data_IF_815798214684
#
_entry.id   IF_815798214684
#
_cell.length_a   1.000
_cell.length_b   1.000
_cell.length_c   1.000
_cell.angle_alpha   90.00
_cell.angle_beta   90.00
_cell.angle_gamma   90.00
#
_symmetry.space_group_name_H-M   'P 1'
#
loop_
_entity.id
_entity.type
_entity.pdbx_description
1 polymer ?
#
# COMPACT_ATOMS: atom_id res chain seq x y z
N UNK A 1 -13.83 6.62 -15.59
CA UNK A 1 -12.20 6.85 -17.00
C UNK A 1 -12.77 5.62 -18.12
N UNK A 2 -12.40 5.82 -19.32
CA UNK A 2 -12.29 5.34 -20.46
C UNK A 2 -11.31 4.04 -20.36
N UNK A 3 -12.20 2.33 -20.25
CA UNK A 3 -10.98 1.66 -21.08
C UNK A 3 -10.89 1.20 -22.67
N UNK A 4 -9.43 1.33 -22.56
CA UNK A 4 -9.40 0.98 -24.28
C UNK A 4 -10.14 -0.45 -24.61
N UNK A 5 -10.09 -0.29 -26.30
CA UNK A 5 -10.50 -2.01 -26.70
C UNK A 5 -9.36 -2.88 -26.68
N UNK A 6 -7.72 -2.24 -26.64
CA UNK A 6 -6.70 -3.18 -26.69
C UNK A 6 -6.99 -3.70 -25.25
N UNK A 7 -6.75 -3.20 -24.09
CA UNK A 7 -7.02 -3.57 -22.82
C UNK A 7 -8.44 -4.84 -22.65
N UNK A 8 -9.16 -4.32 -23.34
CA UNK A 8 -10.07 -5.03 -22.98
C UNK A 8 -10.33 -6.52 -23.97
N UNK A 9 -9.36 -6.37 -24.98
CA UNK A 9 -8.93 -7.62 -25.87
C UNK A 9 -7.80 -8.47 -25.01
N UNK A 10 -6.86 -8.05 -24.70
CA UNK A 10 -5.86 -8.31 -23.79
C UNK A 10 -6.56 -9.29 -22.53
N UNK A 11 -7.56 -8.69 -22.01
CA UNK A 11 -8.13 -9.38 -20.58
C UNK A 11 -8.84 -10.23 -21.38
N UNK A 12 -9.53 -10.49 -22.05
CA UNK A 12 -10.47 -11.64 -22.95
C UNK A 12 -9.67 -13.02 -22.91
N UNK A 13 -8.10 -12.65 -23.57
CA UNK A 13 -7.66 -13.67 -23.79
C UNK A 13 -6.76 -14.55 -22.43
N UNK A 14 -7.25 -13.49 -21.32
CA UNK A 14 -6.66 -14.27 -20.12
C UNK A 14 -7.81 -14.92 -19.37
N UNK A 15 -8.64 -14.31 -19.35
CA UNK A 15 -10.01 -14.82 -18.71
C UNK A 15 -10.25 -16.25 -19.13
N UNK A 16 -10.13 -17.40 -18.22
CA UNK A 16 -11.10 -18.39 -18.63
C UNK A 16 -11.87 -19.21 -18.01
N UNK A 17 -12.93 -19.63 -18.29
CA UNK A 17 -13.65 -20.55 -17.82
C UNK A 17 -15.02 -21.01 -18.91
N UNK A 18 -16.13 -21.86 -18.04
CA UNK A 18 -17.30 -22.12 -19.17
C UNK A 18 -17.95 -20.88 -19.23
N UNK A 19 -19.02 -20.94 -20.16
CA UNK A 19 -19.66 -19.31 -20.06
C UNK A 19 -20.53 -19.09 -18.74
N UNK A 20 -20.98 -19.88 -17.88
CA UNK A 20 -21.82 -19.67 -16.47
C UNK A 20 -20.69 -19.34 -15.80
N UNK A 21 -19.38 -19.40 -15.48
CA UNK A 21 -18.06 -18.86 -14.86
C UNK A 21 -18.16 -17.70 -15.15
N UNK A 22 -17.43 -17.57 -16.19
CA UNK A 22 -17.29 -16.16 -16.85
C UNK A 22 -18.62 -15.09 -16.51
N UNK A 23 -19.64 -15.19 -17.22
CA UNK A 23 -21.42 -14.53 -16.28
C UNK A 23 -20.99 -14.82 -15.00
N UNK A 24 -20.86 -15.32 -14.27
CA UNK A 24 -20.40 -15.10 -12.64
C UNK A 24 -19.25 -13.95 -12.37
N UNK A 25 -18.11 -14.63 -12.86
CA UNK A 25 -16.61 -13.76 -12.95
C UNK A 25 -17.09 -12.05 -13.19
N UNK A 26 -17.85 -11.88 -14.37
CA UNK A 26 -18.28 -10.37 -14.41
C UNK A 26 -19.20 -9.78 -13.41
N UNK A 27 -20.31 -10.33 -13.84
CA UNK A 27 -21.11 -10.00 -12.46
C UNK A 27 -20.61 -9.70 -10.89
N UNK A 28 -19.88 -10.64 -10.58
CA UNK A 28 -19.22 -9.94 -9.47
C UNK A 28 -17.49 -9.10 -9.19
N UNK A 29 -17.24 -8.88 -10.38
CA UNK A 29 -16.74 -8.01 -10.44
C UNK A 29 -17.19 -6.90 -11.10
N UNK A 30 -19.04 -6.53 -10.84
CA UNK A 30 -19.26 -5.32 -10.72
C UNK A 30 -20.04 -5.13 -12.30
N UNK A 31 -19.90 -6.16 -13.46
CA UNK A 31 -20.08 -5.61 -14.52
C UNK A 31 -21.62 -5.45 -14.62
N UNK A 32 -22.39 -4.55 -14.97
CA UNK A 32 -23.93 -4.21 -15.48
C UNK A 32 -24.20 -4.79 -16.56
N UNK A 33 -25.56 -5.38 -16.35
CA UNK A 33 -26.55 -5.56 -17.41
C UNK A 33 -26.24 -6.77 -17.72
N UNK A 34 -27.15 -7.95 -18.31
CA UNK A 34 -26.99 -9.26 -18.99
C UNK A 34 -25.97 -9.06 -19.94
N UNK A 35 -25.25 -10.19 -19.93
CA UNK A 35 -23.81 -10.55 -20.99
C UNK A 35 -24.36 -10.36 -22.37
N UNK A 36 -23.31 -9.61 -23.31
CA UNK A 36 -23.88 -9.21 -25.01
C UNK A 36 -24.24 -11.00 -25.73
N UNK A 37 -25.16 -10.93 -26.80
CA UNK A 37 -25.85 -11.96 -27.01
C UNK A 37 -24.91 -11.96 -28.33
N UNK A 38 -22.93 -12.31 -27.85
CA UNK A 38 -22.14 -12.29 -29.11
C UNK A 38 -21.49 -13.87 -28.96
N UNK A 39 -20.83 -14.05 -29.85
CA UNK A 39 -19.67 -15.45 -29.83
C UNK A 39 -18.50 -15.43 -28.71
N UNK A 40 -18.32 -16.89 -28.09
CA UNK A 40 -17.51 -16.50 -26.94
C UNK A 40 -16.59 -15.56 -27.08
N UNK A 41 -15.84 -16.06 -27.69
CA UNK A 41 -14.61 -14.92 -28.19
C UNK A 41 -14.71 -13.50 -28.53
N UNK A 42 -15.56 -13.18 -28.53
CA UNK A 42 -16.19 -11.91 -28.47
C UNK A 42 -16.96 -11.15 -27.37
N UNK A 43 -17.72 -11.57 -26.57
CA UNK A 43 -18.33 -11.65 -25.99
C UNK A 43 -17.93 -10.88 -24.63
N UNK A 44 -16.93 -11.77 -24.02
CA UNK A 44 -16.33 -11.24 -22.73
C UNK A 44 -15.51 -9.33 -23.07
N UNK A 45 -14.71 -9.55 -23.78
CA UNK A 45 -14.20 -8.37 -24.32
C UNK A 45 -15.51 -7.45 -24.55
N UNK A 46 -16.43 -7.42 -25.24
CA UNK A 46 -17.53 -6.82 -25.40
C UNK A 46 -18.17 -6.15 -23.81
N UNK A 47 -18.40 -6.95 -23.40
CA UNK A 47 -18.89 -6.75 -22.00
C UNK A 47 -18.09 -5.72 -21.19
N UNK A 48 -16.99 -6.42 -21.38
CA UNK A 48 -15.90 -5.68 -20.60
C UNK A 48 -15.63 -4.40 -20.88
N UNK A 49 -15.47 -3.81 -22.03
CA UNK A 49 -15.54 -2.74 -22.93
C UNK A 49 -16.63 -1.79 -22.51
N UNK A 50 -18.16 -2.78 -22.53
CA UNK A 50 -19.42 -1.59 -21.75
C UNK A 50 -19.42 -1.47 -20.56
N UNK A 51 -19.13 -2.68 -19.70
CA UNK A 51 -18.99 -1.84 -18.33
C UNK A 51 -17.98 -1.50 -18.32
N UNK A 52 -16.61 -1.34 -18.60
CA UNK A 52 -15.79 -0.04 -17.63
C UNK A 52 -15.56 1.13 -18.69
N UNK A 53 -16.90 1.24 -19.27
CA UNK A 53 -17.02 2.62 -19.90
C UNK A 53 -18.42 3.01 -19.58
N UNK A 54 -19.11 2.49 -18.63
CA UNK A 54 -20.46 3.19 -17.76
C UNK A 54 -19.89 3.54 -16.59
N UNK A 55 -20.28 4.93 -16.34
CA UNK A 55 -19.87 6.01 -15.53
C UNK A 55 -20.28 5.76 -13.88
N UNK A 56 -21.47 4.75 -14.04
CA UNK A 56 -21.71 3.95 -12.50
C UNK A 56 -20.97 3.27 -12.01
N UNK A 57 -19.82 2.41 -12.92
CA UNK A 57 -18.74 1.66 -12.31
C UNK A 57 -17.73 2.18 -12.09
N UNK A 58 -16.79 1.52 -11.61
CA UNK A 58 -15.39 1.74 -11.12
C UNK A 58 -14.63 0.53 -11.78
N UNK A 59 -14.00 1.38 -13.01
CA UNK A 59 -13.20 0.55 -14.57
C UNK A 59 -12.13 0.08 -14.01
N UNK A 60 -11.73 0.54 -12.82
CA UNK A 60 -10.27 0.00 -12.00
C UNK A 60 -10.31 -1.34 -11.63
N UNK A 61 -11.78 -1.12 -10.40
CA UNK A 61 -11.59 -2.24 -9.99
C UNK A 61 -12.34 -3.21 -10.53
N UNK A 62 -12.99 -3.13 -11.59
CA UNK A 62 -13.78 -4.20 -12.50
C UNK A 62 -12.18 -4.91 -13.18
N UNK A 63 -11.68 -4.02 -14.02
CA UNK A 63 -10.44 -4.76 -14.38
C UNK A 63 -9.78 -5.42 -13.77
N UNK A 64 -9.17 -5.18 -12.38
CA UNK A 64 -8.35 -5.49 -11.37
C UNK A 64 -9.20 -7.27 -11.13
N UNK A 65 -10.03 -6.85 -11.05
CA UNK A 65 -11.04 -8.32 -10.46
C UNK A 65 -11.36 -9.71 -11.01
N UNK A 66 -11.16 -8.70 -12.67
CA UNK A 66 -11.55 -10.02 -13.54
C UNK A 66 -9.88 -10.68 -13.94
N UNK A 67 -8.51 -9.92 -13.29
CA UNK A 67 -7.28 -10.43 -14.25
C UNK A 67 -6.33 -11.03 -12.55
N UNK A 68 -7.18 -10.55 -11.54
CA UNK A 68 -6.64 -11.42 -10.10
C UNK A 68 -5.74 -12.58 -10.48
N UNK A 69 -7.11 -13.47 -10.54
CA UNK A 69 -6.77 -14.51 -10.56
C UNK A 69 -4.94 -15.13 -11.33
N UNK A 70 -5.49 -14.87 -12.70
CA UNK A 70 -4.75 -14.81 -13.78
C UNK A 70 -3.04 -13.80 -13.07
N UNK A 71 -3.17 -12.61 -12.87
CA UNK A 71 -1.98 -12.40 -12.05
C UNK A 71 -1.07 -12.88 -11.14
N UNK A 72 -1.85 -13.47 -9.92
CA UNK A 72 -1.20 -13.86 -8.85
C UNK A 72 -1.28 -14.98 -8.72
N UNK A 73 -1.41 -16.06 -9.65
CA UNK A 73 -1.68 -17.32 -9.74
C UNK A 73 -0.72 -17.87 -10.36
N UNK A 74 0.26 -18.47 -10.79
CA UNK A 74 0.80 -18.86 -11.69
C UNK A 74 0.39 -20.36 -11.57
N UNK A 75 0.47 -20.83 -12.85
CA UNK A 75 -0.11 -22.42 -13.06
C UNK A 75 1.27 -23.81 -12.40
N UNK A 76 0.88 -24.08 -11.38
CA UNK A 76 1.38 -24.84 -10.91
C UNK A 76 1.91 -26.08 -11.47
N UNK A 77 3.81 -26.05 -10.90
CA UNK A 77 4.24 -27.06 -11.33
C UNK A 77 4.07 -28.69 -11.65
N UNK A 78 3.94 -29.00 -12.58
CA UNK A 78 3.48 -30.40 -13.39
C UNK A 78 1.66 -30.64 -12.87
N UNK A 79 1.10 -29.65 -13.64
CA UNK A 79 -0.37 -29.75 -14.00
C UNK A 79 -0.17 -30.47 -15.08
N UNK A 80 -0.11 -31.81 -15.62
CA UNK A 80 -0.43 -32.19 -16.84
C UNK A 80 -1.80 -32.13 -17.35
N UNK A 81 -2.18 -31.00 -18.21
CA UNK A 81 -2.87 -30.85 -19.01
C UNK A 81 -3.11 -32.01 -20.47
N UNK A 82 -3.71 -32.87 -19.93
CA UNK A 82 -4.17 -34.21 -20.70
C UNK A 82 -5.31 -33.64 -21.10
N UNK A 83 -4.72 -33.00 -22.78
CA UNK A 83 -5.64 -32.52 -23.67
C UNK A 83 -6.18 -33.83 -24.59
N UNK A 84 -7.38 -33.98 -24.44
CA UNK A 84 -8.63 -35.04 -25.07
C UNK A 84 -7.96 -35.53 -26.98
N UNK A 85 -7.78 -34.14 -27.11
CA UNK A 85 -7.02 -34.59 -28.88
C UNK A 85 -5.89 -34.04 -29.59
N UNK A 86 -4.77 -34.38 -28.53
CA UNK A 86 -3.49 -34.82 -29.12
C UNK A 86 -2.55 -33.45 -29.46
N UNK A 87 -3.22 -31.61 -28.76
CA UNK A 87 -2.22 -30.77 -28.68
C UNK A 87 -2.00 -30.68 -27.21
N UNK A 88 -0.47 -30.93 -26.49
CA UNK A 88 0.04 -30.53 -25.50
C UNK A 88 0.00 -29.07 -25.43
N UNK A 89 -1.18 -28.10 -24.72
CA UNK A 89 -0.84 -27.10 -24.43
C UNK A 89 0.07 -27.00 -23.54
N UNK A 90 0.82 -26.82 -23.56
CA UNK A 90 2.03 -25.75 -22.28
C UNK A 90 1.80 -24.57 -21.38
N UNK A 91 0.56 -24.64 -20.47
CA UNK A 91 0.60 -23.88 -19.44
C UNK A 91 1.24 -22.96 -19.14
N UNK A 92 2.58 -23.79 -18.62
CA UNK A 92 4.01 -23.01 -18.10
C UNK A 92 4.40 -22.29 -19.16
N UNK A 93 4.43 -22.56 -20.53
CA UNK A 93 5.41 -22.10 -21.03
C UNK A 93 4.72 -21.09 -22.19
N UNK A 94 2.83 -21.01 -21.92
CA UNK A 94 1.92 -19.94 -22.57
C UNK A 94 1.84 -18.89 -21.11
N UNK A 95 1.18 -19.35 -20.31
CA UNK A 95 1.20 -18.05 -19.20
C UNK A 95 2.52 -16.78 -19.18
N UNK A 96 3.60 -17.15 -19.07
CA UNK A 96 4.61 -15.98 -19.19
C UNK A 96 4.59 -14.87 -20.31
N UNK A 97 3.98 -15.55 -21.45
CA UNK A 97 3.83 -14.76 -22.45
C UNK A 97 2.58 -14.32 -22.80
N UNK A 98 1.30 -15.10 -22.37
CA UNK A 98 0.65 -14.36 -22.04
C UNK A 98 0.58 -12.94 -20.85
N UNK A 99 0.81 -13.60 -19.65
CA UNK A 99 0.95 -12.33 -18.61
C UNK A 99 2.01 -11.13 -19.09
N UNK A 100 2.87 -11.35 -20.04
CA UNK A 100 3.76 -10.19 -20.07
C UNK A 100 3.22 -9.30 -21.18
N UNK A 101 2.53 -9.86 -22.31
CA UNK A 101 1.65 -9.15 -23.17
C UNK A 101 0.59 -8.30 -22.67
N UNK A 102 0.08 -9.18 -21.53
CA UNK A 102 -1.36 -8.37 -20.86
C UNK A 102 -0.67 -6.83 -20.11
N UNK A 103 0.59 -7.49 -19.53
CA UNK A 103 1.30 -6.34 -18.67
C UNK A 103 1.65 -5.08 -19.61
N UNK A 104 2.25 -5.48 -20.55
CA UNK A 104 2.66 -4.74 -21.97
C UNK A 104 1.42 -3.27 -22.62
N UNK A 105 0.44 -4.29 -22.58
CA UNK A 105 -0.89 -3.10 -23.02
C UNK A 105 -1.59 -2.59 -22.12
N UNK A 106 -1.02 -3.17 -20.89
CA UNK A 106 -1.98 -2.15 -19.34
C UNK A 106 -1.11 -0.69 -19.49
N UNK A 107 0.42 -1.00 -19.45
CA UNK A 107 1.35 -0.14 -19.33
C UNK A 107 1.43 1.30 -20.59
N UNK A 108 1.33 0.33 -21.79
CA UNK A 108 0.84 1.14 -23.27
C UNK A 108 -0.07 2.23 -23.33
N UNK A 109 -1.39 1.46 -22.47
CA UNK A 109 -2.46 2.63 -22.19
C UNK A 109 -2.63 3.43 -20.82
N UNK A 110 -1.56 3.68 -20.35
CA UNK A 110 -1.28 4.05 -18.91
C UNK A 110 -1.81 3.30 -18.08
N UNK A 111 -2.02 1.76 -17.76
CA UNK A 111 -2.35 1.29 -16.80
C UNK A 111 -0.86 0.42 -15.94
N UNK A 112 -1.31 -0.15 -14.39
CA UNK A 112 -0.16 -0.63 -14.29
C UNK A 112 -0.66 -1.47 -13.37
N UNK A 113 -0.93 -2.63 -13.38
CA UNK A 113 -1.21 -4.05 -11.88
C UNK A 113 0.00 -4.19 -11.26
N UNK A 114 -0.63 -4.16 -9.95
CA UNK A 114 -0.10 -4.66 -8.72
C UNK A 114 -1.05 -5.58 -7.92
N UNK A 115 -0.42 -6.22 -7.49
CA UNK A 115 -0.84 -7.77 -6.80
C UNK A 115 -2.02 -7.28 -5.63
N UNK A 116 -3.20 -8.42 -5.70
CA UNK A 116 -4.40 -8.36 -5.22
C UNK A 116 -5.38 -7.79 -5.53
N UNK A 117 -5.14 -7.79 -6.68
CA UNK A 117 -6.32 -7.20 -8.17
C UNK A 117 -6.35 -5.97 -8.38
N UNK A 118 -5.31 -5.41 -8.10
CA UNK A 118 -5.33 -3.76 -8.37
C UNK A 118 -4.47 -2.98 -9.44
N UNK A 119 -5.30 -2.27 -10.34
CA UNK A 119 -5.08 -1.47 -11.35
C UNK A 119 -4.79 -0.23 -11.00
N UNK A 120 -4.05 0.74 -11.19
CA UNK A 120 -3.89 2.67 -11.45
C UNK A 120 -3.67 2.97 -12.46
N UNK A 121 -3.67 4.25 -13.07
CA UNK A 121 -2.96 5.07 -14.14
C UNK A 121 -1.69 4.67 -13.81
N UNK A 122 -0.49 5.39 -14.50
CA UNK A 122 0.51 5.08 -14.56
C UNK A 122 1.22 6.22 -14.35
N UNK A 123 1.56 6.54 -13.40
CA UNK A 123 1.57 8.18 -12.95
C UNK A 123 0.84 8.00 -11.24
N UNK A 124 0.01 7.31 -11.19
CA UNK A 124 -0.23 6.71 -10.09
C UNK A 124 0.20 5.81 -9.34
N UNK A 125 1.49 5.11 -9.39
CA UNK A 125 2.05 4.22 -8.63
C UNK A 125 1.67 4.30 -7.24
N UNK A 126 1.38 3.15 -6.48
CA UNK A 126 1.25 3.48 -4.75
C UNK A 126 2.69 4.27 -4.62
N UNK A 127 3.19 5.04 -3.84
CA UNK A 127 4.49 5.69 -3.51
C UNK A 127 4.81 4.73 -3.54
N UNK A 128 6.21 4.27 -4.43
CA UNK A 128 7.16 3.66 -4.54
C UNK A 128 8.24 4.60 -4.55
N UNK A 129 8.96 4.83 -3.77
CA UNK A 129 10.46 5.42 -3.70
C UNK A 129 11.30 4.47 -4.19
N UNK A 130 11.71 3.92 -5.75
CA UNK A 130 12.90 3.81 -5.88
C UNK A 130 13.62 4.28 -6.98
N UNK A 131 14.66 4.78 -6.58
CA UNK A 131 16.14 4.71 -7.31
C UNK A 131 16.69 4.10 -7.02
N UNK A 132 16.78 2.53 -6.78
CA UNK A 132 17.61 1.62 -6.96
C UNK A 132 16.80 0.31 -6.79
N UNK A 133 16.49 0.20 -8.39
CA UNK A 133 16.22 -1.44 -8.70
C UNK A 133 17.11 -2.53 -10.15
N UNK A 134 18.08 -2.76 -9.37
CA UNK A 134 18.61 -3.72 -10.01
C UNK A 134 19.65 -4.47 -9.67
N UNK A 135 18.99 -4.94 -8.41
CA UNK A 135 19.19 -6.57 -7.73
C UNK A 135 17.94 -6.71 -6.68
N UNK A 136 17.41 -7.93 -6.69
CA UNK A 136 16.36 -8.66 -5.85
C UNK A 136 16.16 -9.77 -6.86
N UNK A 137 16.08 -10.16 -7.70
CA UNK A 137 15.52 -11.34 -7.65
C UNK A 137 16.37 -12.49 -7.00
N UNK A 138 16.18 -12.69 -5.36
CA UNK A 138 17.07 -13.20 -4.54
C UNK A 138 17.08 -13.02 -3.26
N UNK A 139 16.29 -13.22 -2.33
CA UNK A 139 16.25 -13.45 -0.67
C UNK A 139 14.75 -13.48 -0.35
N UNK A 140 14.62 -14.93 -0.13
CA UNK A 140 13.14 -15.20 0.96
C UNK A 140 13.71 -15.65 1.67
N UNK A 141 15.12 -15.14 2.63
CA UNK A 141 15.38 -15.22 4.40
C UNK A 141 15.18 -14.02 5.05
N UNK A 142 15.10 -14.29 5.99
CA UNK A 142 14.96 -12.84 6.71
C UNK A 142 16.18 -12.13 6.68
N UNK A 143 16.15 -11.24 6.50
CA UNK A 143 17.35 -10.56 6.08
C UNK A 143 17.47 -9.39 7.93
N UNK A 144 18.42 -9.59 8.47
CA UNK A 144 18.74 -8.77 9.36
C UNK A 144 19.27 -7.54 8.88
N UNK A 145 18.33 -5.79 9.61
CA UNK A 145 18.29 -5.02 8.71
C UNK A 145 19.90 -4.58 9.14
N UNK A 146 20.75 -3.69 8.31
CA UNK A 146 21.98 -3.48 8.36
C UNK A 146 22.19 -1.90 8.99
N UNK A 147 21.27 -1.31 9.46
CA UNK A 147 21.49 -0.24 10.33
C UNK A 147 19.93 0.25 10.67
N UNK A 148 19.89 0.79 11.86
CA UNK A 148 18.92 1.67 12.57
C UNK A 148 17.43 1.93 11.50
N UNK A 149 17.98 3.00 10.75
CA UNK A 149 17.29 3.36 9.67
C UNK A 149 16.54 2.43 9.02
N UNK A 150 17.43 1.49 8.56
CA UNK A 150 16.62 0.58 7.32
C UNK A 150 15.54 -0.47 8.76
N UNK A 151 16.34 -0.73 10.02
CA UNK A 151 15.01 -1.13 10.73
C UNK A 151 13.72 -0.58 11.04
N UNK A 152 13.62 0.85 11.22
CA UNK A 152 12.56 1.32 11.95
C UNK A 152 11.68 1.80 10.17
N UNK A 153 12.23 1.79 9.28
CA UNK A 153 11.85 2.15 7.52
C UNK A 153 10.79 0.55 7.56
N UNK A 154 11.50 -0.67 8.12
CA UNK A 154 11.07 -2.02 7.76
C UNK A 154 9.96 -2.10 8.69
N UNK A 155 10.07 -1.75 10.70
CA UNK A 155 8.91 -1.68 11.40
C UNK A 155 7.26 -1.01 11.05
N UNK A 156 8.07 0.44 10.77
CA UNK A 156 7.14 1.75 10.27
C UNK A 156 5.88 1.22 9.00
N UNK A 157 6.62 0.93 8.33
CA UNK A 157 6.10 0.14 7.09
C UNK A 157 5.20 -1.21 6.65
N UNK A 158 5.71 -1.80 7.45
CA UNK A 158 5.33 -3.10 8.22
C UNK A 158 3.78 -2.63 9.17
N UNK A 159 3.68 -1.58 9.49
CA UNK A 159 2.78 -1.80 10.89
C UNK A 159 1.23 -1.99 9.91
N UNK A 160 0.84 -1.93 8.68
CA UNK A 160 -0.40 -2.25 8.49
C UNK A 160 -0.46 -4.23 8.60
N UNK A 161 0.60 -4.40 8.09
CA UNK A 161 0.97 -5.92 8.33
C UNK A 161 1.08 -6.93 9.60
N UNK A 162 1.79 -6.21 10.65
CA UNK A 162 1.50 -6.01 11.85
C UNK A 162 0.29 -6.16 12.77
N UNK A 163 -0.76 -5.04 12.55
CA UNK A 163 -1.77 -4.90 12.90
C UNK A 163 -2.25 -6.21 12.33
N UNK A 164 -3.01 -6.52 11.34
CA UNK A 164 -3.79 -7.65 10.50
C UNK A 164 -3.75 -9.03 11.56
N UNK A 165 -3.05 -9.59 11.93
CA UNK A 165 -3.26 -10.86 12.50
C UNK A 165 -3.82 -10.59 14.15
N UNK A 166 -3.40 -9.09 14.48
CA UNK A 166 -4.04 -8.79 15.71
C UNK A 166 -5.58 -8.07 15.97
N UNK A 167 -5.91 -7.26 15.12
CA UNK A 167 -7.19 -7.35 14.52
C UNK A 167 -8.25 -8.56 14.02
N UNK A 168 -7.63 -9.51 13.47
CA UNK A 168 -8.32 -10.82 12.58
C UNK A 168 -7.67 -11.74 13.63
N UNK A 169 -8.18 -11.67 14.28
CA UNK A 169 -8.12 -13.14 15.64
C UNK A 169 -8.82 -14.39 15.22
N UNK A 170 -7.88 -15.45 15.50
CA UNK A 170 -9.12 -16.77 15.54
C UNK A 170 -10.26 -16.81 16.19
N UNK A 171 -11.57 -17.60 16.04
CA UNK A 171 -12.54 -17.51 16.50
C UNK A 171 -12.83 -17.53 17.78
N UNK A 172 -13.31 -16.52 18.82
CA UNK A 172 -13.47 -16.61 19.95
C UNK A 172 -12.23 -16.00 20.97
N UNK A 173 -11.08 -15.47 20.00
CA UNK A 173 -10.29 -14.63 20.52
C UNK A 173 -10.73 -13.26 20.46
N UNK A 174 -10.45 -12.05 21.66
CA UNK A 174 -10.56 -11.20 21.70
C UNK A 174 -9.61 -9.77 20.97
N UNK A 175 -9.86 -9.50 19.54
CA UNK A 175 -9.58 -9.36 18.29
C UNK A 175 -8.88 -7.34 19.41
N UNK A 176 -7.51 -7.04 18.74
CA UNK A 176 -7.58 -5.22 19.77
C UNK A 176 -7.66 -4.52 18.50
N UNK A 177 -8.19 -3.31 18.75
CA UNK A 177 -8.98 -2.34 17.78
C UNK A 177 -7.51 -1.39 17.63
N UNK A 178 -7.22 -0.42 16.55
CA UNK A 178 -6.49 0.29 16.10
C UNK A 178 -7.01 1.86 15.93
N UNK A 179 -7.53 1.95 17.26
CA UNK A 179 -8.39 3.40 16.72
C UNK A 179 -7.91 4.52 17.24
N UNK A 180 -6.80 4.43 17.65
CA UNK A 180 -6.30 5.81 18.55
C UNK A 180 -4.62 5.53 18.31
N UNK A 181 -4.08 6.97 18.71
CA UNK A 181 -2.85 6.83 18.45
C UNK A 181 -1.94 6.37 19.42
N UNK A 182 -2.30 5.81 20.63
CA UNK A 182 -2.35 5.23 21.85
C UNK A 182 -2.00 3.50 21.45
N UNK A 183 -2.80 3.28 20.60
CA UNK A 183 -3.13 2.05 20.28
C UNK A 183 -1.96 1.44 18.89
N UNK A 184 -1.54 2.52 17.91
CA UNK A 184 0.25 2.74 17.26
C UNK A 184 0.92 2.93 18.16
N UNK A 185 1.24 4.00 18.96
CA UNK A 185 2.39 3.91 19.79
C UNK A 185 2.77 2.30 20.49
N UNK A 186 1.25 1.77 21.05
CA UNK A 186 1.71 0.65 22.10
C UNK A 186 2.53 -0.33 20.65
N UNK A 187 1.58 -0.79 19.74
CA UNK A 187 2.00 -1.67 18.60
C UNK A 187 3.53 -1.42 17.97
N UNK A 188 4.02 0.01 18.03
CA UNK A 188 5.33 0.09 17.15
C UNK A 188 6.11 0.15 18.85
N UNK A 189 6.00 0.03 19.85
CA UNK A 189 7.30 0.29 21.21
C UNK A 189 7.41 -1.20 21.02
N UNK A 190 6.12 -2.22 21.08
CA UNK A 190 6.41 -3.67 20.96
C UNK A 190 7.42 -3.97 19.96
N UNK A 191 7.48 -3.53 19.04
CA UNK A 191 8.25 -4.09 17.82
C UNK A 191 9.74 -3.24 17.95
N UNK A 192 9.89 -2.35 18.35
CA UNK A 192 10.58 -1.40 18.25
C UNK A 192 11.71 -2.35 19.82
N UNK A 193 11.17 -2.54 20.93
CA UNK A 193 12.12 -2.73 22.23
C UNK A 193 13.08 -3.89 22.26
N UNK A 194 12.74 -4.93 20.92
CA UNK A 194 13.36 -6.47 21.01
C UNK A 194 14.98 -5.62 20.13
N UNK A 195 14.67 -4.74 19.81
CA UNK A 195 16.23 -4.04 19.01
C UNK A 195 16.88 -3.06 19.12
N UNK A 196 15.96 -2.15 20.64
CA UNK A 196 16.85 -0.96 20.77
C UNK A 196 16.62 -0.83 22.38
N UNK A 197 17.44 -1.18 23.04
CA UNK A 197 17.55 -0.99 24.73
C UNK A 197 16.99 -0.20 24.96
N UNK A 198 16.99 1.47 25.06
CA UNK A 198 17.07 2.64 25.60
C UNK A 198 16.28 3.13 24.60
N UNK A 199 14.62 3.18 24.56
CA UNK A 199 13.43 3.71 24.49
C UNK A 199 12.99 4.56 25.61
N UNK A 200 12.92 6.06 25.14
CA UNK A 200 11.73 6.33 26.24
C UNK A 200 10.60 7.00 25.84
N UNK A 201 9.84 6.26 26.48
CA UNK A 201 8.42 6.67 25.69
C UNK A 201 8.63 8.35 26.95
N UNK A 202 7.19 9.24 26.74
CA UNK A 202 7.02 10.20 27.72
C UNK A 202 8.24 11.35 28.08
N UNK A 203 8.79 11.18 27.33
CA UNK A 203 9.98 12.58 27.69
C UNK A 203 9.76 14.09 27.34
N UNK A 204 9.52 14.83 28.07
CA UNK A 204 8.97 16.27 28.34
C UNK A 204 9.74 16.89 27.70
N UNK A 205 9.87 17.94 26.38
CA UNK A 205 10.61 19.05 25.97
C UNK A 205 10.63 19.95 27.25
N UNK A 206 11.80 21.26 26.48
CA UNK A 206 12.05 22.67 27.78
C UNK A 206 10.23 22.73 26.80
N UNK A 207 10.03 23.78 28.23
CA UNK A 207 8.28 24.42 28.44
C UNK A 207 8.78 25.56 27.12
N UNK A 208 8.24 26.00 25.84
CA UNK A 208 7.42 26.35 25.06
C UNK A 208 6.67 27.48 24.86
N UNK A 209 6.55 28.83 25.01
CA UNK A 209 5.35 29.70 25.36
C UNK A 209 4.23 29.01 26.65
N UNK A 210 4.94 28.60 27.52
CA UNK A 210 4.32 28.13 28.73
C UNK A 210 4.11 26.90 28.38
N UNK A 211 4.05 25.67 27.60
CA UNK A 211 3.21 24.27 27.39
C UNK A 211 4.64 23.45 27.15
N UNK A 212 4.63 22.23 27.27
CA UNK A 212 5.26 21.65 27.87
C UNK A 212 5.04 20.20 26.57
N UNK A 213 5.38 19.72 24.92
CA UNK A 213 4.83 18.69 24.75
C UNK A 213 5.71 17.81 25.02
N UNK A 214 5.31 16.58 24.88
CA UNK A 214 5.67 15.05 25.54
C UNK A 214 5.56 14.56 24.30
N UNK A 215 6.65 13.90 24.05
CA UNK A 215 7.50 12.85 22.76
C UNK A 215 7.02 11.58 23.16
N UNK A 216 6.61 11.45 22.20
CA UNK A 216 5.39 9.49 21.80
C UNK A 216 7.68 8.87 22.18
N UNK A 217 8.12 8.81 20.97
CA UNK A 217 9.73 7.89 21.66
C UNK A 217 10.91 8.51 21.24
N UNK A 218 11.21 9.14 22.28
CA UNK A 218 12.64 9.64 22.19
C UNK A 218 13.91 8.40 22.30
N UNK A 219 14.72 8.23 21.50
CA UNK A 219 15.90 7.05 21.12
C UNK A 219 17.35 8.06 21.93
N UNK A 220 17.76 8.21 22.85
CA UNK A 220 18.61 8.96 22.87
C UNK A 220 20.34 8.96 22.61
N UNK A 221 20.55 7.69 22.50
CA UNK A 221 21.68 7.05 21.57
C UNK A 221 21.84 7.53 20.61
N UNK A 222 20.66 8.08 19.64
CA UNK A 222 20.26 8.11 18.46
C UNK A 222 20.34 9.43 17.97
N UNK A 223 19.70 10.59 18.74
CA UNK A 223 19.27 12.25 18.87
C UNK A 223 18.03 11.40 17.97
N UNK A 224 17.10 10.74 18.38
CA UNK A 224 15.77 10.73 16.81
C UNK A 224 14.63 10.46 18.33
N UNK A 225 14.13 11.44 17.66
CA UNK A 225 12.11 11.57 18.30
C UNK A 225 11.40 10.69 17.33
N UNK A 226 10.69 9.77 17.37
CA UNK A 226 9.39 9.30 16.40
C UNK A 226 8.47 9.91 16.93
N UNK A 227 7.61 10.54 16.33
CA UNK A 227 6.11 10.99 17.31
C UNK A 227 5.16 10.32 15.98
N UNK A 228 4.10 10.25 16.30
CA UNK A 228 2.54 9.25 16.25
C UNK A 228 1.34 10.04 16.02
N UNK A 229 0.93 9.92 15.03
CA UNK A 229 -0.36 10.64 14.61
C UNK A 229 -1.34 9.44 13.89
N UNK A 230 -2.59 9.76 14.80
CA UNK A 230 -3.57 8.77 14.22
C UNK A 230 -4.64 9.77 12.89
N UNK A 231 -5.09 9.54 12.35
CA UNK A 231 -6.27 10.13 11.57
C UNK A 231 -7.62 9.87 11.67
N UNK A 232 -8.03 10.45 12.86
CA UNK A 232 -9.72 9.74 13.34
C UNK A 232 -10.85 10.25 12.22
N UNK A 233 -10.75 11.06 11.56
CA UNK A 233 -11.74 11.44 10.65
C UNK A 233 -10.90 12.80 9.99
N UNK A 234 -12.05 13.09 8.34
CA UNK A 234 -11.95 13.79 7.61
C UNK A 234 -11.40 15.30 8.26
N UNK A 235 -11.50 15.97 9.24
CA UNK A 235 -11.90 17.45 9.56
C UNK A 235 -10.28 17.08 10.17
N UNK A 236 -10.12 15.84 11.04
CA UNK A 236 -8.29 16.02 11.44
C UNK A 236 -7.64 15.73 10.23
N UNK A 237 -7.80 15.24 9.34
CA UNK A 237 -7.19 14.95 7.97
C UNK A 237 -6.25 16.59 7.44
N UNK A 238 -7.07 17.08 7.72
CA UNK A 238 -7.03 18.37 6.93
C UNK A 238 -6.07 19.35 8.20
N UNK A 239 -6.18 19.46 9.42
CA UNK A 239 -5.00 19.78 10.59
C UNK A 239 -4.26 19.50 11.06
N UNK A 240 -3.59 17.53 10.90
CA UNK A 240 -2.86 17.10 11.10
C UNK A 240 -1.33 17.68 10.80
N UNK A 241 -1.55 17.97 9.62
CA UNK A 241 0.05 18.86 9.38
C UNK A 241 0.52 20.31 10.11
N UNK A 242 -0.73 20.66 10.11
CA UNK A 242 -0.54 22.14 11.79
C UNK A 242 -0.33 21.22 13.13
N UNK A 243 -0.53 20.30 13.31
CA UNK A 243 -0.19 19.42 14.81
C UNK A 243 1.66 18.95 14.54
N UNK A 244 2.14 18.16 13.05
CA UNK A 244 2.72 18.56 13.08
C UNK A 244 4.11 19.13 13.24
N UNK A 245 3.54 20.70 12.25
CA UNK A 245 4.36 21.89 12.66
C UNK A 245 4.84 22.49 13.78
N UNK A 246 3.83 21.91 14.84
CA UNK A 246 4.07 22.33 16.27
C UNK A 246 4.84 21.69 16.60
N UNK A 247 4.74 20.35 16.83
CA UNK A 247 5.65 19.19 17.25
C UNK A 247 7.28 19.02 16.81
N UNK A 248 7.32 19.85 15.45
CA UNK A 248 8.65 20.30 14.42
C UNK A 248 9.28 21.16 15.50
N UNK A 249 8.71 22.05 15.74
CA UNK A 249 9.21 23.32 16.26
C UNK A 249 9.32 23.40 17.24
N UNK A 250 9.39 22.69 18.44
CA UNK A 250 9.23 21.98 19.63
C UNK A 250 10.19 21.33 20.27
N UNK A 251 10.43 20.29 18.77
CA UNK A 251 11.79 19.43 19.72
C UNK A 251 13.19 19.67 18.47
N UNK A 252 12.87 21.15 17.63
CA UNK A 252 14.37 21.63 16.90
C UNK A 252 14.86 21.89 17.97
N UNK A 253 13.99 22.39 19.22
CA UNK A 253 15.22 23.20 20.49
C UNK A 253 15.51 22.19 21.44
N UNK A 254 14.73 20.64 21.30
CA UNK A 254 15.23 19.37 21.94
C UNK A 254 16.93 19.05 21.95
N UNK A 255 17.61 19.22 22.90
CA UNK A 255 19.42 18.60 23.10
C UNK A 255 19.72 17.34 22.42
N UNK A 256 18.65 16.77 22.54
CA UNK A 256 18.75 14.67 21.99
C UNK A 256 18.15 14.90 20.82
N UNK A 257 16.97 15.91 20.16
CA UNK A 257 16.96 15.22 18.36
C UNK A 257 17.06 16.30 17.58
N UNK A 258 18.14 15.67 16.93
CA UNK A 258 18.84 15.88 15.70
C UNK A 258 17.69 15.66 14.50
N UNK A 259 16.94 14.25 14.61
CA UNK A 259 16.08 13.70 13.89
C UNK A 259 14.71 13.58 14.58
N UNK A 260 13.64 13.95 13.59
CA UNK A 260 12.77 13.62 13.97
C UNK A 260 11.46 13.01 13.10
N UNK A 261 11.25 11.44 13.41
CA UNK A 261 10.37 10.95 12.21
C UNK A 261 8.57 10.92 12.64
N UNK A 262 8.21 11.51 11.71
CA UNK A 262 6.50 11.54 11.87
C UNK A 262 5.71 10.64 11.02
N UNK A 263 4.89 9.64 11.92
CA UNK A 263 4.75 8.66 11.36
C UNK A 263 2.88 9.14 11.23
N UNK A 264 2.16 9.04 10.60
CA UNK A 264 0.72 9.57 10.91
C UNK A 264 0.04 8.22 9.77
N UNK A 265 -1.07 7.64 10.53
CA UNK A 265 -1.35 6.43 10.56
C UNK A 265 -3.16 6.60 10.21
N UNK A 266 -3.05 6.40 8.81
CA UNK A 266 -4.45 7.22 8.17
C UNK A 266 -5.14 5.81 7.10
N UNK A 267 -5.62 5.30 7.95
CA UNK A 267 -6.36 3.87 7.70
C UNK A 267 -7.60 3.87 6.93
N UNK A 268 -7.85 5.16 6.73
CA UNK A 268 -9.29 5.39 5.55
C UNK A 268 -8.88 6.25 4.55
N UNK A 269 -7.47 6.63 4.11
CA UNK A 269 -7.18 7.64 3.18
C UNK A 269 -7.69 8.95 3.52
N UNK A 270 -7.80 9.33 4.05
CA UNK A 270 -8.65 10.56 4.21
C UNK A 270 -7.54 11.87 4.23
N UNK A 271 -6.25 11.68 4.22
CA UNK A 271 -5.34 12.63 3.89
C UNK A 271 -5.32 13.16 2.60
N UNK A 272 -5.94 14.39 2.09
CA UNK A 272 -6.22 14.44 0.66
C UNK A 272 -5.02 14.82 -0.03
N UNK A 273 -3.96 15.45 0.67
CA UNK A 273 -2.75 15.39 -0.99
C UNK A 273 -1.60 14.72 0.45
N UNK A 274 -1.33 13.42 0.72
CA UNK A 274 0.11 12.89 1.24
C UNK A 274 0.78 13.37 0.91
N UNK A 275 1.27 12.94 -0.71
CA UNK A 275 2.93 13.95 -1.36
C UNK A 275 3.19 15.15 -0.92
N UNK A 276 2.19 16.08 -0.88
CA UNK A 276 1.99 17.44 -0.64
C UNK A 276 2.89 17.75 0.42
N UNK A 277 2.08 17.10 1.56
CA UNK A 277 1.90 17.16 3.25
C UNK A 277 3.62 16.55 3.97
N UNK A 278 3.99 15.61 3.13
CA UNK A 278 5.56 14.99 2.80
C UNK A 278 5.82 16.20 2.47
N UNK A 279 6.23 16.70 1.21
CA UNK A 279 7.09 17.36 0.64
C UNK A 279 7.49 18.59 1.29
N UNK A 280 6.20 19.26 2.06
CA UNK A 280 6.05 20.63 2.63
C UNK A 280 6.66 20.12 4.50
N UNK A 281 7.15 19.30 4.63
CA UNK A 281 7.48 19.45 6.47
C UNK A 281 8.85 18.27 6.36
N UNK A 282 8.86 17.78 5.36
CA UNK A 282 10.73 16.57 5.55
C UNK A 282 11.32 17.92 5.27
N UNK A 283 12.78 17.61 5.69
CA UNK A 283 13.28 18.47 5.35
C UNK A 283 14.31 19.02 6.82
N UNK A 284 15.39 19.62 6.51
CA UNK A 284 16.09 20.22 7.70
C UNK A 284 15.39 21.43 8.41
N UNK A 285 15.06 21.65 9.34
CA UNK A 285 14.08 22.69 9.75
C UNK A 285 15.35 23.34 11.24
N UNK A 286 15.42 24.89 10.73
CA UNK A 286 16.74 25.07 11.83
C UNK A 286 16.26 27.07 11.89
N UNK A 287 16.52 26.93 13.11
CA UNK A 287 16.53 28.14 13.42
C UNK A 287 17.35 28.90 14.31
N UNK A 288 17.85 30.21 14.58
CA UNK A 288 19.09 30.41 15.64
C UNK A 288 19.11 29.92 16.65
N UNK A 289 18.10 28.73 17.66
CA UNK A 289 18.11 28.22 18.59
C UNK A 289 18.13 26.55 18.46
N UNK A 290 18.18 26.23 17.59
CA UNK A 290 17.89 24.63 16.89
C UNK A 290 17.93 24.19 15.99
N UNK A 291 18.39 23.00 15.84
CA UNK A 291 17.76 22.41 14.31
C UNK A 291 17.43 20.91 13.97
N UNK A 292 16.74 20.25 13.04
CA UNK A 292 16.23 18.93 12.93
C UNK A 292 15.73 18.72 11.73
N UNK A 293 16.31 17.43 11.53
CA UNK A 293 15.71 16.61 10.06
C UNK A 293 14.81 15.94 10.44
N UNK A 294 14.15 15.98 9.73
CA UNK A 294 12.61 15.80 9.81
C UNK A 294 12.06 14.98 8.38
N UNK A 295 11.19 13.34 8.90
CA UNK A 295 11.09 12.63 7.87
C UNK A 295 9.46 12.31 8.31
N UNK A 296 9.06 12.09 7.20
CA UNK A 296 7.44 11.82 7.45
C UNK A 296 6.54 10.83 6.82
N UNK A 297 6.27 9.74 7.64
CA UNK A 297 5.48 8.74 6.78
C UNK A 297 3.96 8.57 7.08
N UNK A 298 3.46 8.74 5.85
CA UNK A 298 1.71 8.54 6.31
C UNK A 298 1.82 6.84 5.52
N UNK A 299 1.10 6.17 6.44
CA UNK A 299 0.86 4.87 6.47
C UNK A 299 -0.47 4.50 6.68
N UNK A 300 -1.44 3.98 5.57
CA UNK A 300 -3.12 3.96 4.85
C UNK A 300 -2.71 2.33 5.87
N UNK A 301 -4.35 2.11 5.80
CA UNK A 301 -5.13 0.46 5.71
C UNK A 301 -4.51 -0.19 5.15
N UNK A 302 -4.86 -1.75 5.13
CA UNK A 302 -4.10 -2.18 3.91
C UNK A 302 -6.09 -2.74 3.60
#
# INVERSE_FOLDING_TARGET
>A
MRLPMAVCAAVAEVVRGSHQTLDAMFEAAGAPGPPPALPHHSKWKMWLFRAGNDPSVDSFALLGNLIEEFMDLPPASGSDATGVFGVTHDELLDYPRKRDRLIGVLEEHGFRYFRGGRVLPNGNSPVNTSGEALATAQNNEPQRPSSLEELLQIIIRGLPRAMHPLTHRRKGATALSMGSEYDIQDLLHSQLRPWIADIRPEEFTPSYAGSCTRMDFLLPAHSLVIETKHVRDRGHATRIGNELILDIEHYRRHPKCDRLWCVVYDPLHLVPNPAGMIADLEGTRSLGDGSVQVRVFIISGC
#
